data_IF_849070300731
#
_entry.id   IF_849070300731
#
_cell.length_a   1.000
_cell.length_b   1.000
_cell.length_c   1.000
_cell.angle_alpha   90.00
_cell.angle_beta   90.00
_cell.angle_gamma   90.00
#
_symmetry.space_group_name_H-M   'P 1'
#
loop_
_entity.id
_entity.type
_entity.pdbx_description
1 polymer ?
#
# COMPACT_ATOMS: atom_id res chain seq x y z
N UNK A 1 17.99 -0.94 -13.70
CA UNK A 1 16.78 -1.43 -12.55
C UNK A 1 15.05 -0.46 -13.09
N UNK A 2 15.17 0.74 -13.98
CA UNK A 2 14.29 1.21 -14.13
C UNK A 2 13.43 0.58 -15.12
N UNK A 3 13.73 -0.23 -15.99
CA UNK A 3 13.28 -0.43 -17.45
C UNK A 3 12.27 -2.23 -16.10
N UNK A 4 12.85 -2.75 -15.05
CA UNK A 4 12.41 -3.69 -13.90
C UNK A 4 10.78 -3.27 -13.68
N UNK A 5 10.92 -1.93 -13.18
CA UNK A 5 10.09 -1.29 -11.80
C UNK A 5 9.28 -0.97 -13.22
N UNK A 6 9.45 -0.58 -14.19
CA UNK A 6 8.60 -0.15 -15.81
C UNK A 6 7.40 -1.31 -15.97
N UNK A 7 8.02 -1.78 -16.37
CA UNK A 7 7.35 -3.01 -16.97
C UNK A 7 6.14 -3.76 -15.59
N UNK A 8 6.58 -3.62 -14.89
CA UNK A 8 5.89 -4.18 -13.43
C UNK A 8 4.46 -3.18 -13.37
N UNK A 9 4.54 -1.95 -13.37
CA UNK A 9 4.32 -0.85 -13.48
C UNK A 9 3.35 -0.43 -14.86
N UNK A 10 3.75 -0.67 -15.52
CA UNK A 10 2.53 -1.23 -17.07
C UNK A 10 1.77 -2.44 -16.66
N UNK A 11 2.00 -3.77 -15.99
CA UNK A 11 1.63 -4.50 -16.15
C UNK A 11 -0.11 -4.51 -14.44
N UNK A 12 0.68 -3.62 -13.62
CA UNK A 12 -0.11 -3.18 -12.56
C UNK A 12 -1.45 -2.20 -13.26
N UNK A 13 -0.56 -1.08 -13.85
CA UNK A 13 -1.81 0.00 -15.16
C UNK A 13 -2.71 -1.01 -15.81
N UNK A 14 -2.70 -1.86 -16.12
CA UNK A 14 -3.34 -2.80 -17.40
C UNK A 14 -4.12 -3.54 -16.74
N UNK A 15 -4.22 -3.89 -15.02
CA UNK A 15 -4.77 -5.08 -14.35
C UNK A 15 -4.09 -6.28 -14.36
N UNK A 16 -3.22 -6.96 -15.02
CA UNK A 16 -2.27 -7.48 -15.00
C UNK A 16 -1.68 -8.16 -13.59
N UNK A 17 -2.43 -7.99 -13.04
CA UNK A 17 -1.97 -8.19 -10.88
C UNK A 17 -1.15 -9.11 -10.90
N UNK A 18 -1.35 -10.22 -11.44
CA UNK A 18 -0.17 -10.99 -11.23
C UNK A 18 1.29 -11.16 -11.63
N UNK A 19 0.73 -11.13 -12.44
CA UNK A 19 2.63 -10.28 -13.32
C UNK A 19 2.91 -9.21 -12.60
N UNK A 20 2.21 -8.53 -12.48
CA UNK A 20 2.75 -7.48 -11.85
C UNK A 20 3.55 -7.24 -10.56
N UNK A 21 2.84 -8.40 -9.57
CA UNK A 21 3.29 -8.84 -8.17
C UNK A 21 4.59 -9.59 -8.95
N UNK A 22 4.81 -10.12 -9.46
CA UNK A 22 6.05 -11.01 -9.94
C UNK A 22 7.59 -10.06 -10.20
N UNK A 23 6.68 -8.82 -11.02
CA UNK A 23 8.00 -8.03 -11.39
C UNK A 23 8.18 -7.12 -10.59
N UNK A 24 7.15 -6.51 -9.58
CA UNK A 24 7.55 -5.58 -8.18
C UNK A 24 8.59 -6.64 -7.03
N UNK A 25 7.90 -7.76 -7.09
CA UNK A 25 8.97 -8.41 -6.34
C UNK A 25 10.18 -8.96 -6.66
N UNK A 26 10.47 -8.93 -7.95
CA UNK A 26 11.80 -9.08 -8.50
C UNK A 26 12.35 -7.88 -8.56
N UNK A 27 12.03 -6.97 -8.99
CA UNK A 27 12.63 -5.13 -8.25
C UNK A 27 13.11 -5.43 -6.81
N UNK A 28 12.29 -5.53 -6.51
CA UNK A 28 12.73 -5.58 -4.59
C UNK A 28 13.72 -6.35 -3.97
N UNK A 29 13.64 -7.50 -5.20
CA UNK A 29 14.54 -8.61 -4.37
C UNK A 29 16.00 -8.10 -4.84
N UNK A 30 16.28 -7.48 -6.44
CA UNK A 30 17.15 -7.32 -6.94
C UNK A 30 18.22 -5.36 -6.60
N UNK A 31 16.98 -4.37 -6.40
CA UNK A 31 17.45 -3.24 -6.20
C UNK A 31 16.41 -2.60 -4.73
N UNK A 32 16.70 -3.06 -3.79
CA UNK A 32 15.92 -2.87 -2.49
C UNK A 32 16.00 -1.40 -2.01
N UNK A 33 17.40 -1.17 -2.31
CA UNK A 33 17.58 0.15 -1.99
C UNK A 33 17.72 1.43 -3.22
N UNK A 34 17.07 0.78 -4.16
CA UNK A 34 16.48 1.79 -5.15
C UNK A 34 15.83 3.37 -4.70
N UNK A 35 15.27 4.02 -5.39
CA UNK A 35 15.03 5.18 -4.97
C UNK A 35 12.77 4.78 -5.16
N UNK A 36 13.31 3.82 -6.56
CA UNK A 36 11.50 3.51 -6.69
C UNK A 36 11.36 2.45 -5.91
N UNK A 37 12.49 1.72 -4.78
CA UNK A 37 12.12 0.48 -4.04
C UNK A 37 10.38 0.82 -3.22
N UNK A 38 10.55 2.13 -3.10
CA UNK A 38 9.09 2.17 -1.80
C UNK A 38 7.74 2.14 -2.75
N UNK A 39 7.47 3.18 -3.85
CA UNK A 39 6.70 2.92 -4.61
C UNK A 39 6.56 1.70 -5.25
N UNK A 40 7.67 0.60 -5.39
CA UNK A 40 7.43 -0.74 -5.96
C UNK A 40 6.68 -1.53 -4.42
N UNK A 41 7.38 -1.44 -3.62
CA UNK A 41 6.26 -2.01 -2.20
C UNK A 41 5.20 -1.54 -2.16
N UNK A 42 4.64 -0.05 -2.29
CA UNK A 42 3.45 0.10 -2.13
C UNK A 42 2.32 -0.54 -3.26
N UNK A 43 3.03 -0.75 -4.73
CA UNK A 43 2.60 -0.87 -5.87
C UNK A 43 1.83 -1.93 -5.73
N UNK A 44 2.96 -2.92 -5.45
CA UNK A 44 3.03 -4.82 -4.39
C UNK A 44 1.89 -5.08 -3.95
N UNK A 45 1.47 -3.73 -2.45
CA UNK A 45 0.77 -3.98 -2.31
C UNK A 45 -1.08 -3.84 -2.62
N UNK A 46 -0.92 -3.01 -3.70
CA UNK A 46 -1.94 -2.18 -4.32
C UNK A 46 -2.63 -3.26 -5.22
N UNK A 47 -1.93 -4.50 -5.33
CA UNK A 47 -1.67 -5.58 -6.63
C UNK A 47 -2.87 -6.53 -5.71
N UNK A 48 -2.37 -6.99 -4.69
CA UNK A 48 -3.51 -7.90 -3.65
C UNK A 48 -4.46 -6.81 -3.27
N UNK A 49 -4.49 -5.76 -3.17
CA UNK A 49 -5.90 -4.90 -2.96
C UNK A 49 -6.60 -4.92 -3.40
N UNK A 50 -6.54 -4.80 -4.84
CA UNK A 50 -6.99 -4.62 -6.22
C UNK A 50 -7.71 -5.79 -6.52
N UNK A 51 -7.34 -7.42 -5.78
CA UNK A 51 -7.53 -8.78 -6.32
C UNK A 51 -8.32 -8.70 -5.22
N UNK A 52 -8.63 -7.60 -4.02
CA UNK A 52 -9.20 -7.98 -3.37
C UNK A 52 -8.44 -8.98 -2.02
N UNK A 53 -7.51 -9.38 -1.99
CA UNK A 53 -6.98 -10.14 -1.26
C UNK A 53 -6.22 -9.44 -0.28
N UNK A 54 -6.83 -9.05 0.45
CA UNK A 54 -6.72 -8.29 1.97
C UNK A 54 -6.07 -8.23 2.90
N UNK A 55 -5.80 -9.72 3.24
CA UNK A 55 -5.25 -10.32 3.99
C UNK A 55 -3.70 -10.21 3.90
N UNK A 56 -3.57 -10.16 2.06
CA UNK A 56 -2.25 -10.25 1.72
C UNK A 56 -1.72 -8.62 1.62
N UNK A 57 -2.72 -8.19 1.59
CA UNK A 57 -2.49 -6.74 0.89
C UNK A 57 -1.73 -5.77 2.29
N UNK A 58 -2.34 -6.25 3.16
CA UNK A 58 -2.53 -5.08 4.41
C UNK A 58 -0.69 -5.32 5.14
N UNK A 59 -0.22 -7.03 5.51
CA UNK A 59 1.16 -6.90 5.38
C UNK A 59 2.43 -6.35 4.45
N UNK A 60 2.16 -6.38 2.96
CA UNK A 60 3.08 -5.65 2.23
C UNK A 60 3.02 -3.99 2.23
N UNK A 61 1.39 -3.40 2.58
CA UNK A 61 1.27 -1.75 3.02
C UNK A 61 2.41 -1.51 4.05
N UNK A 62 2.35 -2.38 5.06
CA UNK A 62 2.80 -2.68 6.82
C UNK A 62 4.19 -2.65 6.41
N UNK A 63 4.88 -2.97 5.02
CA UNK A 63 5.99 -3.19 4.70
C UNK A 63 6.96 -1.48 4.31
N UNK A 64 5.54 -0.81 3.55
CA UNK A 64 6.12 0.38 2.97
C UNK A 64 6.48 1.15 4.62
N UNK A 65 5.36 1.38 5.23
CA UNK A 65 5.59 2.08 6.47
C UNK A 65 6.88 1.40 7.34
N UNK A 66 7.24 0.48 7.54
CA UNK A 66 8.38 -0.12 8.55
C UNK A 66 9.86 0.19 7.84
N UNK A 67 9.62 -0.06 6.45
CA UNK A 67 11.28 -0.58 5.45
C UNK A 67 11.36 1.15 4.84
N UNK A 68 10.49 1.46 4.80
CA UNK A 68 10.76 3.25 4.33
C UNK A 68 9.79 3.89 4.60
N UNK A 69 10.02 4.25 6.00
CA UNK A 69 9.17 5.43 6.95
C UNK A 69 9.28 6.55 6.50
N UNK A 70 10.05 6.93 5.43
CA UNK A 70 10.01 8.65 5.28
C UNK A 70 9.26 8.30 3.65
N UNK A 71 8.45 7.35 3.36
CA UNK A 71 7.80 7.56 1.76
C UNK A 71 6.93 7.99 1.95
N UNK A 72 6.46 9.21 0.24
CA UNK A 72 5.25 9.91 0.93
C UNK A 72 4.13 9.01 0.52
N UNK A 73 4.22 7.98 0.52
CA UNK A 73 3.18 6.86 0.11
C UNK A 73 2.26 6.45 1.39
N UNK A 74 3.12 6.79 2.35
CA UNK A 74 2.71 6.09 3.70
C UNK A 74 1.69 6.91 4.26
N UNK A 75 1.43 8.14 3.80
CA UNK A 75 -0.45 8.19 4.65
C UNK A 75 -1.83 7.44 3.36
N UNK A 76 -0.72 7.15 2.33
CA UNK A 76 -1.69 6.21 1.23
C UNK A 76 -2.27 5.40 2.01
N UNK A 77 -0.72 4.25 1.83
CA UNK A 77 -0.79 3.26 2.45
C UNK A 77 -1.31 2.92 3.73
N UNK A 78 -1.04 3.85 5.07
CA UNK A 78 -2.23 3.56 5.89
C UNK A 78 -4.06 3.92 5.39
N UNK A 79 -4.55 4.29 4.82
CA UNK A 79 -5.67 4.62 4.22
C UNK A 79 -5.80 3.27 4.07
N UNK A 80 -5.35 2.84 2.61
CA UNK A 80 -5.47 1.70 2.27
C UNK A 80 -5.94 0.20 3.63
N UNK A 81 -4.69 0.13 4.21
CA UNK A 81 -5.07 -0.82 4.99
C UNK A 81 -6.34 -0.36 6.42
N UNK A 82 -6.32 0.60 6.39
CA UNK A 82 -8.02 0.72 6.94
C UNK A 82 -9.14 0.07 6.31
N UNK A 83 -8.94 0.55 5.30
CA UNK A 83 -9.80 0.18 4.09
C UNK A 83 -9.95 -2.13 4.51
N UNK A 84 -8.84 -2.22 3.96
CA UNK A 84 -8.64 -3.45 4.07
C UNK A 84 -8.95 -4.47 5.14
N UNK A 85 -8.67 -3.39 6.39
CA UNK A 85 -9.35 -4.20 7.82
C UNK A 85 -11.15 -4.09 7.76
N UNK A 86 -11.47 -2.66 7.70
CA UNK A 86 -13.25 -2.85 7.00
C UNK A 86 -13.64 -4.14 6.32
N UNK A 87 -12.93 -4.33 4.98
CA UNK A 87 -13.24 -5.39 4.56
C UNK A 87 -13.01 -6.88 5.10
N UNK A 88 -12.31 -6.69 5.99
CA UNK A 88 -11.94 -7.76 6.99
C UNK A 88 -13.31 -7.89 8.06
N UNK A 89 -13.69 -7.30 8.37
CA UNK A 89 -14.68 -6.82 9.40
C UNK A 89 -13.88 -6.49 10.70
N UNK A 90 -12.22 -6.11 10.66
CA UNK A 90 -11.94 -6.22 11.52
C UNK A 90 -11.79 -4.91 11.99
N UNK A 91 -12.66 -4.02 12.74
CA UNK A 91 -12.97 -2.47 13.32
C UNK A 91 -12.47 -2.37 14.45
N UNK A 92 -12.08 -2.79 14.83
CA UNK A 92 -11.06 -2.20 16.07
C UNK A 92 -9.65 -1.91 15.31
N UNK A 93 -9.34 -2.53 14.51
CA UNK A 93 -7.89 -2.54 13.64
C UNK A 93 -8.10 -1.27 12.83
N UNK A 94 -9.11 -1.20 11.99
CA UNK A 94 -9.48 0.11 10.81
C UNK A 94 -9.35 1.19 11.79
N UNK A 95 -10.33 1.31 13.08
CA UNK A 95 -9.69 2.64 14.19
C UNK A 95 -8.83 3.04 14.51
N UNK A 96 -7.85 2.17 14.71
CA UNK A 96 -6.60 1.99 15.14
C UNK A 96 -5.42 3.10 13.91
N UNK A 97 -5.75 2.66 12.91
CA UNK A 97 -5.60 2.89 11.60
C UNK A 97 -5.67 4.72 11.29
N UNK A 98 -6.66 4.79 11.10
CA UNK A 98 -7.43 5.90 10.87
C UNK A 98 -6.95 7.28 12.51
N UNK A 99 -6.74 6.53 13.15
CA UNK A 99 -6.00 7.50 14.05
C UNK A 99 -4.84 7.84 13.97
N UNK A 100 -4.09 6.87 13.76
CA UNK A 100 -2.24 6.79 13.54
C UNK A 100 -2.54 8.12 12.13
N UNK A 101 -3.78 7.97 11.10
CA UNK A 101 -3.21 8.82 10.07
C UNK A 101 -3.67 10.10 10.81
N UNK A 102 -4.73 10.21 11.44
CA UNK A 102 -5.11 11.67 12.27
C UNK A 102 -3.63 12.40 12.95
N UNK A 103 -2.97 11.54 13.84
CA UNK A 103 -2.23 11.93 14.44
C UNK A 103 -0.52 12.09 13.64
N UNK A 104 -0.62 11.29 12.81
CA UNK A 104 1.41 11.45 12.33
C UNK A 104 0.73 12.29 10.88
N UNK A 105 -0.75 12.64 9.98
CA UNK A 105 -0.43 12.83 8.92
C UNK A 105 -1.76 13.75 8.71
N UNK A 106 -2.14 14.89 9.75
CA UNK A 106 -3.29 15.24 10.06
C UNK A 106 -3.86 16.31 8.77
N UNK A 107 -2.93 16.60 7.77
CA UNK A 107 -3.22 17.39 6.67
C UNK A 107 -3.09 16.85 5.56
N UNK A 108 -2.76 15.40 5.51
CA UNK A 108 -2.74 14.62 4.36
C UNK A 108 -4.51 14.41 3.64
N UNK A 109 -4.51 14.16 2.17
CA UNK A 109 -5.42 13.93 1.66
C UNK A 109 -6.20 12.65 1.92
N UNK A 110 -5.04 11.24 2.38
CA UNK A 110 -5.41 9.73 2.53
C UNK A 110 -6.40 10.35 4.03
N UNK A 111 -5.80 11.12 4.63
CA UNK A 111 -6.36 11.15 6.19
C UNK A 111 -7.84 11.94 6.15
N UNK A 112 -8.17 12.68 5.09
CA UNK A 112 -9.60 13.27 4.74
C UNK A 112 -10.20 12.41 4.57
N UNK A 113 -9.80 11.47 3.52
CA UNK A 113 -10.53 10.47 2.69
C UNK A 113 -11.13 9.63 3.99
N UNK A 114 -10.16 9.43 4.93
CA UNK A 114 -10.28 7.93 6.15
C UNK A 114 -10.98 8.41 7.19
N UNK A 115 -11.64 9.93 7.00
CA UNK A 115 -12.29 10.50 8.01
C UNK A 115 -13.40 10.06 7.33
N UNK A 116 -14.16 10.11 6.20
CA UNK A 116 -15.34 9.89 5.36
C UNK A 116 -15.29 8.14 5.89
N UNK A 117 -14.81 7.58 5.95
CA UNK A 117 -15.17 6.09 6.09
C UNK A 117 -16.21 5.60 7.53
N UNK A 118 -16.79 4.82 7.22
CA UNK A 118 -18.18 4.42 7.97
C UNK A 118 -17.80 3.52 8.71
N UNK A 119 -17.02 3.17 10.14
CA UNK A 119 -16.58 2.25 10.81
C UNK A 119 -17.22 1.85 12.28
N UNK A 120 -18.15 0.79 11.82
CA UNK A 120 -19.31 -0.08 12.48
C UNK A 120 -18.99 0.24 14.22
#
# INVERSE_FOLDING_TARGET
PTEVYLQAFGDYASGRYQSAVLGFETFLQRFPNNSYASNAQFWLADCYFNQQQYALAIPQFERVLNEYSAAAKNPEALYKIAIAHLQLGATDEARQTVDILNQRYPKSKATQKAQELVIP
#
